data_IF_248585464413
#
_entry.id   IF_248585464413
#
_cell.length_a   1.000
_cell.length_b   1.000
_cell.length_c   1.000
_cell.angle_alpha   90.00
_cell.angle_beta   90.00
_cell.angle_gamma   90.00
#
_symmetry.space_group_name_H-M   'P 1'
#
loop_
_entity.id
_entity.type
_entity.pdbx_description
1 polymer ?
#
# COMPACT_ATOMS: atom_id res chain seq x y z
N UNK A 1 8.00 2.16 -8.21
CA UNK A 1 6.76 2.48 -8.32
C UNK A 1 5.88 0.94 -7.91
N UNK A 2 6.16 -0.29 -8.72
CA UNK A 2 5.64 -1.75 -7.99
C UNK A 2 5.12 -1.71 -6.52
N UNK A 3 6.13 -1.61 -5.24
CA UNK A 3 5.62 -1.89 -3.97
C UNK A 3 4.76 -0.23 -3.81
N UNK A 4 5.18 0.65 -4.34
CA UNK A 4 3.86 2.08 -4.38
C UNK A 4 2.81 2.11 -4.48
N UNK A 5 2.57 1.32 -5.98
CA UNK A 5 1.30 0.89 -6.02
C UNK A 5 0.38 0.12 -5.32
N UNK A 6 1.78 -1.49 -5.19
CA UNK A 6 0.71 -2.49 -4.45
C UNK A 6 0.42 -2.19 -2.96
N UNK A 7 1.18 -1.37 -2.42
CA UNK A 7 1.01 -0.63 -0.74
C UNK A 7 -0.66 0.29 -0.47
N UNK A 8 -0.41 1.08 -1.93
CA UNK A 8 -1.53 2.05 -2.22
C UNK A 8 -3.16 1.06 -2.25
N UNK A 9 -2.94 0.08 -3.11
CA UNK A 9 -4.12 -0.49 -3.57
C UNK A 9 -4.28 -1.54 -2.07
N UNK A 10 -3.75 -1.28 -1.14
CA UNK A 10 -3.90 -2.11 0.55
C UNK A 10 -4.61 -1.07 1.02
N UNK A 11 -4.32 0.37 0.97
CA UNK A 11 -4.49 1.65 1.79
C UNK A 11 -3.84 1.43 2.90
N UNK A 12 -2.16 1.02 2.91
CA UNK A 12 -1.42 0.79 3.51
C UNK A 12 -0.55 2.07 3.80
N UNK A 13 -0.87 3.14 4.65
CA UNK A 13 -0.47 4.40 4.71
C UNK A 13 1.10 4.36 5.33
N UNK A 14 1.38 3.24 6.44
CA UNK A 14 2.80 3.07 6.87
C UNK A 14 3.76 2.56 6.40
N UNK A 15 3.15 1.74 5.33
CA UNK A 15 4.52 1.33 4.10
C UNK A 15 4.37 2.25 2.93
N UNK A 16 3.66 3.01 2.82
CA UNK A 16 4.06 4.22 2.14
C UNK A 16 4.37 5.34 2.18
N UNK A 17 4.56 5.73 3.68
CA UNK A 17 5.34 7.09 3.85
C UNK A 17 6.88 6.69 4.25
N UNK A 18 6.91 5.08 4.75
CA UNK A 18 8.44 4.47 4.93
C UNK A 18 9.21 4.61 3.73
N UNK A 19 8.27 3.84 2.44
CA UNK A 19 9.17 3.52 1.26
C UNK A 19 9.27 4.96 0.05
N UNK A 20 8.57 5.93 0.33
CA UNK A 20 8.38 6.97 -0.28
C UNK A 20 9.84 7.81 -0.35
N UNK A 21 10.47 8.00 0.87
CA UNK A 21 11.80 8.82 0.93
C UNK A 21 12.94 7.88 0.28
N UNK A 22 12.79 6.60 0.31
CA UNK A 22 13.48 5.59 -0.57
C UNK A 22 13.13 5.86 -2.32
N UNK A 23 12.14 5.73 -2.62
CA UNK A 23 11.47 5.82 -3.75
C UNK A 23 12.03 6.98 -4.43
N UNK A 24 12.03 8.45 -3.70
CA UNK A 24 12.85 9.87 -4.13
C UNK A 24 14.36 9.69 -4.11
N UNK A 25 14.92 9.03 -3.35
CA UNK A 25 16.08 8.71 -3.33
C UNK A 25 17.03 7.73 -4.82
N UNK A 26 15.75 7.07 -5.17
CA UNK A 26 15.95 6.50 -6.26
C UNK A 26 15.75 6.61 -8.00
N UNK A 27 15.27 8.48 -7.49
CA UNK A 27 15.45 9.10 -8.68
C UNK A 27 13.79 9.10 -9.11
N UNK A 28 12.49 8.95 -8.22
CA UNK A 28 11.32 8.87 -8.57
C UNK A 28 10.77 10.21 -8.15
N UNK A 29 10.67 11.15 -9.17
CA UNK A 29 9.49 12.50 -8.94
C UNK A 29 8.29 12.49 -8.26
N UNK A 30 8.12 13.69 -7.91
CA UNK A 30 6.95 14.08 -6.99
C UNK A 30 5.60 13.70 -8.22
N UNK A 31 5.84 14.07 -9.32
CA UNK A 31 5.46 13.69 -10.33
C UNK A 31 4.67 12.42 -10.42
N UNK A 32 5.79 11.55 -10.69
CA UNK A 32 5.45 10.10 -10.81
C UNK A 32 4.89 9.29 -9.72
N UNK A 33 5.34 9.97 -8.15
CA UNK A 33 4.05 9.49 -6.76
C UNK A 33 3.08 9.52 -7.35
N UNK A 34 2.56 10.82 -7.33
CA UNK A 34 1.25 10.76 -7.97
C UNK A 34 0.37 9.93 -8.94
N UNK A 35 0.96 9.86 -9.94
CA UNK A 35 0.49 9.22 -10.85
C UNK A 35 0.81 8.06 -10.64
N UNK A 36 1.26 7.20 -9.61
CA UNK A 36 1.24 5.68 -8.85
C UNK A 36 0.22 6.11 -8.24
N UNK A 37 -0.41 6.97 -7.85
CA UNK A 37 -1.75 7.00 -7.04
C UNK A 37 -2.99 6.88 -7.81
N UNK A 38 -2.97 7.95 -8.78
CA UNK A 38 -3.70 7.47 -10.27
C UNK A 38 -3.52 6.52 -11.05
N UNK A 39 -2.83 5.43 -11.13
CA UNK A 39 -2.46 4.92 -11.71
C UNK A 39 -2.17 4.73 -13.56
N UNK A 40 -1.73 5.68 -13.68
CA UNK A 40 -1.49 6.59 -15.21
C UNK A 40 0.28 6.98 -14.44
N UNK A 41 1.12 6.55 -15.37
CA UNK A 41 2.32 6.66 -15.28
C UNK A 41 2.60 6.73 -17.62
N UNK A 42 3.72 8.06 -17.67
CA UNK A 42 3.89 8.53 -18.95
C UNK A 42 5.20 7.15 -19.98
N UNK A 43 5.31 6.60 -18.69
CA UNK A 43 6.49 5.34 -19.86
C UNK A 43 5.53 3.91 -19.84
N UNK A 44 6.14 3.54 -21.10
CA UNK A 44 5.23 2.09 -21.43
C UNK A 44 5.87 1.23 -20.25
N UNK A 45 7.24 1.06 -19.98
CA UNK A 45 7.62 0.38 -19.47
C UNK A 45 7.29 0.36 -18.08
N UNK A 46 7.43 1.50 -17.31
CA UNK A 46 6.75 1.74 -15.76
C UNK A 46 5.07 1.78 -15.84
N UNK A 47 4.21 1.96 -17.19
CA UNK A 47 3.08 2.12 -17.15
C UNK A 47 2.58 0.53 -17.01
N UNK A 48 3.51 -0.50 -17.65
CA UNK A 48 3.03 -2.10 -17.62
C UNK A 48 3.14 -2.39 -16.34
N UNK A 49 4.12 -1.88 -15.71
CA UNK A 49 4.17 -2.19 -13.83
C UNK A 49 3.06 -2.23 -12.93
N UNK A 50 2.80 -0.86 -13.31
CA UNK A 50 1.09 -1.20 -12.67
C UNK A 50 0.26 -1.66 -13.17
N UNK A 51 0.32 -1.97 -14.40
CA UNK A 51 -1.67 -3.05 -14.93
C UNK A 51 -0.64 -4.18 -14.29
N UNK A 52 0.32 -4.59 -13.92
CA UNK A 52 0.71 -6.03 -13.03
C UNK A 52 0.48 -6.12 -11.73
N UNK A 53 0.83 -4.95 -11.11
CA UNK A 53 0.08 -4.55 -9.93
C UNK A 53 -1.23 -4.76 -9.80
N UNK A 54 -1.84 -4.25 -10.73
CA UNK A 54 -3.68 -4.03 -10.48
C UNK A 54 -4.29 -5.30 -11.05
N UNK A 55 -3.41 -6.07 -11.23
CA UNK A 55 -3.76 -7.57 -12.63
C UNK A 55 -3.88 -8.14 -10.96
N UNK A 56 -2.76 -8.04 -10.61
CA UNK A 56 -1.86 -9.73 -9.47
C UNK A 56 -3.26 -8.75 -8.27
N UNK A 57 -3.16 -7.85 -7.74
CA UNK A 57 -3.92 -7.23 -6.48
C UNK A 57 -5.67 -7.60 -6.71
N UNK A 58 -6.13 -7.67 -8.20
CA UNK A 58 -7.51 -7.69 -8.45
C UNK A 58 -7.70 -9.44 -8.51
N UNK A 59 -6.97 -10.01 -9.65
CA UNK A 59 -7.39 -11.18 -9.76
C UNK A 59 -6.32 -12.50 -8.90
N UNK A 60 -5.21 -11.84 -9.04
CA UNK A 60 -3.78 -13.25 -8.39
C UNK A 60 -3.21 -13.31 -9.88
N UNK A 61 -3.66 -13.31 -11.01
CA UNK A 61 -3.07 -13.49 -12.46
C UNK A 61 -2.41 -12.35 -13.28
N UNK A 62 -2.08 -12.26 -14.16
CA UNK A 62 -1.34 -11.30 -14.61
C UNK A 62 -2.09 -11.36 -16.61
N UNK A 63 -2.88 -10.62 -17.07
CA UNK A 63 -3.25 -10.48 -18.43
C UNK A 63 -2.55 -10.96 -19.24
N UNK A 64 -2.29 -12.13 -20.22
CA UNK A 64 -1.67 -11.88 -21.53
C UNK A 64 -1.10 -10.85 -22.04
N UNK A 65 -1.60 -9.54 -22.36
CA UNK A 65 -1.14 -8.52 -22.80
C UNK A 65 -0.06 -7.58 -22.01
N UNK A 66 -0.68 -7.70 -20.87
CA UNK A 66 0.36 -6.64 -19.47
C UNK A 66 1.40 -7.52 -19.82
N UNK A 67 1.46 -9.07 -19.62
CA UNK A 67 2.41 -9.56 -19.37
C UNK A 67 3.27 -9.85 -20.77
N UNK A 68 2.87 -9.62 -22.01
CA UNK A 68 3.65 -9.58 -23.38
C UNK A 68 3.99 -8.02 -23.30
N UNK A 69 3.93 -6.80 -22.54
CA UNK A 69 4.13 -5.61 -22.49
C UNK A 69 5.20 -5.55 -21.77
N UNK A 70 5.08 -6.24 -20.68
CA UNK A 70 6.18 -6.31 -19.53
C UNK A 70 7.46 -7.34 -20.33
N UNK A 71 7.27 -7.81 -21.51
CA UNK A 71 8.18 -8.99 -21.86
C UNK A 71 9.06 -8.08 -22.93
N UNK A 72 8.30 -6.90 -22.97
CA UNK A 72 9.44 -5.43 -23.79
C UNK A 72 10.77 -5.53 -23.78
N UNK A 73 10.55 -5.08 -21.78
CA UNK A 73 10.85 -3.86 -20.64
C UNK A 73 12.25 -5.18 -19.76
N UNK A 74 11.49 -6.23 -19.59
CA UNK A 74 11.65 -7.32 -18.65
C UNK A 74 12.34 -8.42 -19.13
N UNK A 75 13.60 -8.85 -18.97
CA UNK A 75 13.33 -10.40 -18.83
C UNK A 75 12.80 -11.36 -18.04
N UNK A 76 12.83 -12.54 -18.28
CA UNK A 76 11.99 -13.51 -18.23
C UNK A 76 12.14 -13.32 -16.16
N UNK A 77 13.62 -13.34 -16.07
CA UNK A 77 13.93 -13.09 -14.39
C UNK A 77 13.42 -12.42 -14.03
N UNK A 78 13.45 -10.94 -14.43
CA UNK A 78 13.22 -9.76 -13.99
C UNK A 78 11.16 -10.10 -13.67
N UNK A 79 10.59 -10.15 -14.97
CA UNK A 79 9.60 -10.67 -14.70
C UNK A 79 8.97 -11.39 -13.50
N UNK A 80 9.48 -12.41 -13.06
CA UNK A 80 9.21 -13.34 -12.30
C UNK A 80 9.84 -12.65 -10.76
N UNK A 81 10.16 -12.24 -10.42
CA UNK A 81 11.43 -10.97 -9.28
C UNK A 81 10.28 -9.89 -9.29
N UNK A 82 9.53 -9.55 -10.17
CA UNK A 82 8.56 -8.31 -10.10
C UNK A 82 7.84 -8.98 -9.40
N UNK A 83 7.12 -10.36 -10.05
CA UNK A 83 5.72 -11.00 -9.31
C UNK A 83 5.92 -11.64 -7.39
N UNK A 84 7.37 -11.62 -7.43
CA UNK A 84 7.46 -12.01 -6.22
C UNK A 84 7.17 -10.60 -5.24
N UNK A 85 8.07 -9.84 -5.66
CA UNK A 85 7.69 -8.63 -5.29
C UNK A 85 6.77 -7.90 -4.16
N UNK A 86 5.86 -7.77 -5.51
CA UNK A 86 4.48 -7.52 -5.54
C UNK A 86 3.92 -8.02 -4.77
N UNK A 87 3.23 -9.60 -5.16
CA UNK A 87 3.00 -10.43 -3.55
C UNK A 87 3.42 -10.15 -2.55
N UNK A 88 4.90 -9.94 -2.55
CA UNK A 88 5.74 -9.47 -0.74
C UNK A 88 4.76 -8.39 -0.14
N UNK A 89 5.23 -7.40 -0.64
CA UNK A 89 4.74 -6.21 -0.65
C UNK A 89 3.04 -6.03 -0.65
N UNK A 90 2.66 -6.77 -0.88
CA UNK A 90 1.35 -7.04 -1.09
C UNK A 90 0.61 -7.44 0.77
N UNK A 91 1.27 -8.53 0.96
CA UNK A 91 1.25 -9.17 2.18
C UNK A 91 1.87 -8.30 3.43
N UNK A 92 3.02 -7.95 2.96
CA UNK A 92 3.07 -6.96 4.19
C UNK A 92 2.38 -5.79 4.56
N UNK A 93 1.77 -5.16 3.34
CA UNK A 93 1.00 -4.45 3.63
C UNK A 93 -0.86 -5.08 4.53
N UNK A 94 -1.08 -6.02 4.01
CA UNK A 94 -2.03 -7.17 4.79
C UNK A 94 -1.72 -7.02 6.48
N UNK A 95 -0.77 -7.39 6.85
CA UNK A 95 0.05 -7.80 8.05
C UNK A 95 0.15 -6.56 8.80
N UNK A 96 0.85 -5.15 8.26
CA UNK A 96 1.01 -4.15 8.84
C UNK A 96 -0.88 -3.34 9.36
N UNK A 97 -1.34 -3.77 8.44
CA UNK A 97 -2.79 -3.60 8.40
C UNK A 97 -3.49 -3.89 8.99
N UNK A 98 -3.41 -5.62 9.42
CA UNK A 98 -4.17 -6.57 10.29
C UNK A 98 -3.56 -5.97 11.98
N UNK A 99 -2.42 -5.47 12.20
CA UNK A 99 -1.62 -5.45 13.36
C UNK A 99 -2.04 -4.07 13.73
N UNK A 100 -2.34 -3.31 12.57
CA UNK A 100 -2.71 -1.77 13.33
C UNK A 100 -1.20 -0.92 13.24
N UNK A 101 -0.13 -1.49 12.96
CA UNK A 101 0.82 -0.85 12.91
C UNK A 101 1.08 0.69 12.40
N UNK A 102 1.13 1.84 12.93
CA UNK A 102 0.76 3.52 13.02
C UNK A 102 2.47 4.03 12.56
N UNK A 103 2.62 5.11 12.01
CA UNK A 103 3.69 5.89 11.96
C UNK A 103 4.05 6.18 13.05
N UNK A 104 5.67 6.49 13.46
CA UNK A 104 6.27 6.85 14.85
C UNK A 104 5.64 8.01 14.87
N UNK A 105 5.76 8.65 14.19
CA UNK A 105 4.76 10.47 14.66
C UNK A 105 3.68 10.03 15.39
N UNK A 106 2.74 9.28 15.24
CA UNK A 106 1.66 8.82 15.75
C UNK A 106 1.90 7.72 17.26
N UNK A 107 3.05 7.32 17.20
CA UNK A 107 2.84 7.11 18.56
C UNK A 107 3.65 7.63 19.56
N UNK A 108 4.35 8.91 19.19
CA UNK A 108 4.67 10.28 19.99
C UNK A 108 3.05 11.24 20.46
N UNK A 109 2.81 11.42 19.25
CA UNK A 109 0.86 11.96 20.30
C UNK A 109 0.07 10.88 20.28
N UNK A 110 -0.18 9.78 20.31
CA UNK A 110 -0.61 8.90 20.92
C UNK A 110 -0.56 8.22 22.72
N UNK A 111 0.77 8.20 22.62
CA UNK A 111 1.36 8.04 23.84
C UNK A 111 1.33 9.36 24.75
N UNK A 112 1.48 10.42 23.93
CA UNK A 112 1.12 11.66 24.76
C UNK A 112 -0.66 11.94 25.38
N UNK A 113 -1.28 11.46 24.13
CA UNK A 113 -3.03 11.25 24.25
C UNK A 113 -3.49 10.09 24.89
N UNK A 114 -2.63 9.14 25.30
CA UNK A 114 -3.21 7.82 25.93
C UNK A 114 -2.56 8.56 27.99
N UNK A 115 -1.38 9.17 27.89
CA UNK A 115 -0.89 9.51 29.43
C UNK A 115 -1.88 10.60 29.32
N UNK A 116 -2.13 11.36 28.97
CA UNK A 116 -3.65 11.94 29.22
C UNK A 116 -5.18 11.22 29.47
N UNK A 117 -4.94 10.44 28.77
CA UNK A 117 -6.08 9.55 28.99
C UNK A 117 -5.97 7.96 30.31
N UNK A 118 -5.07 7.73 30.74
CA UNK A 118 -4.43 7.02 31.79
C UNK A 118 -5.18 7.16 33.34
N UNK A 119 -6.20 7.92 33.34
CA UNK A 119 -7.36 7.51 34.47
C UNK A 119 -7.96 6.57 34.32
N UNK A 120 -7.75 5.64 33.35
CA UNK A 120 -8.28 4.77 33.10
C UNK A 120 -8.13 3.13 33.20
N UNK A 121 -8.58 2.46 33.73
CA UNK A 121 -7.46 0.85 33.50
C UNK A 121 -7.45 -0.22 32.38
N UNK A 122 -6.65 -0.98 32.54
CA UNK A 122 -5.52 -0.90 31.26
C UNK A 122 -5.69 -2.31 30.71
N UNK A 123 -7.07 -2.58 30.94
CA UNK A 123 -8.05 -3.92 29.57
C UNK A 123 -8.85 -3.57 28.80
N UNK A 124 -9.06 -1.77 28.32
CA UNK A 124 -10.30 -1.65 27.57
C UNK A 124 -9.75 -1.66 26.21
N UNK A 125 -8.26 -0.89 26.06
CA UNK A 125 -7.95 -1.12 24.52
C UNK A 125 -8.07 -2.26 23.51
N UNK A 126 -8.27 -3.87 24.01
CA UNK A 126 -8.16 -4.68 22.83
C UNK A 126 -9.85 -5.07 22.46
N UNK A 127 -10.54 -4.39 22.75
CA UNK A 127 -12.01 -4.86 22.37
C UNK A 127 -12.43 -3.54 21.63
N UNK A 128 -12.16 -2.34 21.75
CA UNK A 128 -12.41 -1.43 20.76
C UNK A 128 -11.55 -1.27 19.41
N UNK A 129 -10.54 -1.69 19.23
CA UNK A 129 -10.03 -1.44 18.24
C UNK A 129 -10.51 -2.58 17.02
N UNK A 130 -11.04 -3.81 17.97
CA UNK A 130 -11.32 -4.75 16.84
C UNK A 130 -13.22 -4.50 16.66
N UNK A 131 -13.72 -3.67 17.20
CA UNK A 131 -15.03 -2.79 17.09
C UNK A 131 -15.09 -1.90 15.93
N UNK A 132 -14.06 -1.13 16.42
CA UNK A 132 -14.37 0.00 15.42
C UNK A 132 -13.67 -0.56 13.83
N UNK A 133 -12.63 -1.37 13.25
CA UNK A 133 -12.64 -1.57 12.19
C UNK A 133 -13.24 -2.58 11.20
N UNK A 134 -14.76 -2.47 12.02
CA UNK A 134 -16.25 -3.19 11.89
C UNK A 134 -17.06 -2.56 11.11
N UNK A 135 -16.86 -1.33 11.50
CA UNK A 135 -17.97 -0.31 11.60
C UNK A 135 -17.79 0.81 10.17
N UNK A 136 -17.08 0.30 8.78
CA UNK A 136 -16.97 0.72 7.55
C UNK A 136 -17.96 1.86 7.55
N UNK A 137 -17.49 3.16 7.11
CA UNK A 137 -18.48 3.80 7.02
C UNK A 137 -19.27 3.49 5.54
N UNK A 138 -20.64 3.53 6.08
CA UNK A 138 -22.26 3.31 4.96
C UNK A 138 -21.97 4.55 4.57
N UNK A 139 -21.24 5.60 3.51
CA UNK A 139 -22.41 6.53 2.65
C UNK A 139 -23.56 6.16 2.86
N UNK A 140 -24.74 6.89 2.99
CA UNK A 140 -25.40 6.47 2.50
C UNK A 140 -25.63 7.32 1.07
N UNK A 141 -26.57 6.26 0.08
CA UNK A 141 -26.58 7.20 -1.85
C UNK A 141 -27.81 8.41 -1.42
N UNK A 142 -27.16 9.42 -2.08
CA UNK A 142 -27.84 10.39 -2.06
C UNK A 142 -29.41 10.01 -3.46
N UNK A 143 -30.05 10.59 -2.82
CA UNK A 143 -31.02 10.25 -3.71
C UNK A 143 -32.02 11.94 -3.92
#
# INVERSE_FOLDING_TARGET
>A
MALLRAVHRRNCDYLWSHHLPIARRAGLSAVETDAIRDGQLGDDADQSVLAAVDDLVDTGTIATPAWDELGRHFTDAQRMDLVFTIGGYYLLAMAVNAFGIQDEELWHTAIGLANARSALPANTWRTEVCRSIRCGTTSPARR
#
